data_IF_463093964409
#
_entry.id   IF_463093964409
#
_cell.length_a   1.000
_cell.length_b   1.000
_cell.length_c   1.000
_cell.angle_alpha   90.00
_cell.angle_beta   90.00
_cell.angle_gamma   90.00
#
_symmetry.space_group_name_H-M   'P 1'
#
loop_
_entity.id
_entity.type
_entity.pdbx_description
1 polymer ?
#
# COMPACT_ATOMS: atom_id res chain seq x y z
N UNK A 1 37.91 -21.12 -19.85
CA UNK A 1 37.36 -22.72 -20.79
C UNK A 1 36.28 -22.74 -20.20
N UNK A 2 35.19 -22.60 -21.92
CA UNK A 2 33.75 -22.66 -21.15
C UNK A 2 32.81 -24.28 -21.03
N UNK A 3 33.00 -24.85 -19.79
CA UNK A 3 32.36 -25.81 -19.88
C UNK A 3 31.04 -26.26 -20.21
N UNK A 4 30.66 -26.85 -21.15
CA UNK A 4 29.95 -26.97 -22.40
C UNK A 4 29.25 -27.54 -21.16
N UNK A 5 28.16 -27.36 -20.66
CA UNK A 5 26.99 -27.70 -19.56
C UNK A 5 26.41 -28.89 -20.12
N UNK A 6 26.59 -30.42 -19.62
CA UNK A 6 25.84 -31.46 -20.44
C UNK A 6 24.31 -30.88 -20.82
N UNK A 7 23.71 -31.42 -22.18
CA UNK A 7 22.39 -30.77 -22.35
C UNK A 7 20.90 -31.58 -21.35
N UNK A 8 20.40 -30.63 -21.22
CA UNK A 8 19.31 -30.48 -20.67
C UNK A 8 18.12 -31.29 -21.03
N UNK A 9 17.84 -32.31 -20.33
CA UNK A 9 16.96 -33.55 -20.99
C UNK A 9 15.49 -32.77 -20.30
N UNK A 10 15.01 -32.42 -21.46
CA UNK A 10 13.94 -31.76 -21.26
C UNK A 10 12.40 -32.74 -21.95
N UNK A 11 11.36 -32.71 -21.11
CA UNK A 11 10.48 -33.57 -21.08
C UNK A 11 9.72 -33.37 -22.64
N UNK A 12 10.04 -34.46 -23.59
CA UNK A 12 8.92 -33.95 -25.08
C UNK A 12 7.80 -33.78 -25.18
N UNK A 13 7.39 -34.17 -23.92
CA UNK A 13 5.89 -33.76 -24.02
C UNK A 13 5.26 -32.23 -23.24
N UNK A 14 6.09 -31.49 -22.92
CA UNK A 14 5.99 -30.57 -22.06
C UNK A 14 6.09 -29.57 -22.79
N UNK A 15 5.93 -27.99 -22.91
CA UNK A 15 6.32 -27.05 -23.51
C UNK A 15 7.87 -26.40 -22.84
N UNK A 16 8.18 -26.17 -24.43
CA UNK A 16 10.19 -25.87 -24.02
C UNK A 16 10.34 -24.21 -24.18
N UNK A 17 10.41 -23.41 -23.31
CA UNK A 17 10.43 -21.82 -23.84
C UNK A 17 11.67 -21.66 -24.25
N UNK A 18 12.01 -21.14 -25.02
CA UNK A 18 13.67 -20.38 -25.27
C UNK A 18 14.10 -18.95 -25.49
N UNK A 19 15.03 -18.72 -24.71
CA UNK A 19 15.85 -17.35 -24.91
C UNK A 19 15.99 -17.51 -26.01
N UNK A 20 16.33 -15.63 -26.66
CA UNK A 20 16.43 -15.48 -27.96
C UNK A 20 18.16 -15.77 -28.11
N UNK A 21 18.07 -16.75 -29.23
CA UNK A 21 19.57 -17.32 -29.34
C UNK A 21 19.27 -19.00 -29.03
N UNK A 22 18.85 -19.52 -28.93
CA UNK A 22 18.56 -21.03 -28.73
C UNK A 22 18.77 -22.01 -27.34
N UNK A 23 18.92 -20.69 -26.45
CA UNK A 23 18.80 -21.71 -25.36
C UNK A 23 17.74 -21.68 -24.38
N UNK A 24 17.47 -22.42 -23.81
CA UNK A 24 16.51 -22.95 -23.33
C UNK A 24 15.73 -21.71 -21.93
N UNK A 25 14.89 -21.06 -21.83
CA UNK A 25 14.35 -20.48 -20.56
C UNK A 25 13.69 -21.24 -19.58
N UNK A 26 13.23 -22.18 -19.86
CA UNK A 26 12.03 -23.33 -19.18
C UNK A 26 11.85 -24.48 -19.99
N UNK A 27 12.06 -25.41 -19.10
CA UNK A 27 11.06 -26.78 -19.48
C UNK A 27 10.87 -27.41 -18.39
N UNK A 28 10.36 -28.59 -18.58
CA UNK A 28 9.74 -29.82 -17.53
C UNK A 28 11.11 -30.87 -17.39
N UNK A 29 11.42 -31.36 -16.38
CA UNK A 29 13.11 -31.90 -16.78
C UNK A 29 12.44 -33.85 -16.78
N UNK A 30 12.99 -34.18 -18.00
CA UNK A 30 12.10 -36.20 -18.37
C UNK A 30 12.98 -37.16 -17.63
N UNK A 31 14.10 -36.50 -16.98
CA UNK A 31 14.60 -37.39 -15.65
C UNK A 31 15.68 -36.88 -14.42
N UNK A 32 15.93 -37.09 -13.60
CA UNK A 32 16.55 -36.20 -12.33
C UNK A 32 18.05 -36.16 -12.89
N UNK A 33 18.70 -34.40 -12.58
CA UNK A 33 19.71 -34.02 -13.67
C UNK A 33 20.24 -32.86 -12.98
N UNK A 34 21.44 -32.94 -12.41
CA UNK A 34 22.53 -32.25 -12.04
C UNK A 34 22.48 -30.81 -13.22
N UNK A 35 21.88 -29.55 -12.45
CA UNK A 35 22.05 -28.48 -13.01
C UNK A 35 22.75 -27.08 -12.37
N UNK A 36 24.05 -26.87 -12.45
CA UNK A 36 25.05 -26.05 -11.55
C UNK A 36 25.05 -26.68 -9.91
N UNK A 37 25.17 -28.21 -10.15
CA UNK A 37 25.85 -28.81 -8.75
C UNK A 37 24.44 -28.89 -8.06
N UNK A 38 23.38 -28.30 -8.79
CA UNK A 38 22.26 -29.09 -7.67
C UNK A 38 21.71 -30.03 -8.93
N UNK A 39 20.85 -30.94 -7.87
CA UNK A 39 20.35 -32.16 -8.49
C UNK A 39 18.83 -32.17 -8.25
N UNK A 40 18.57 -31.67 -9.49
CA UNK A 40 16.97 -31.21 -10.16
C UNK A 40 16.07 -32.43 -10.33
N UNK A 41 15.16 -32.92 -9.43
CA UNK A 41 14.09 -33.87 -9.77
C UNK A 41 13.63 -33.67 -10.94
N UNK A 42 13.08 -34.83 -11.75
CA UNK A 42 12.30 -35.57 -12.82
C UNK A 42 11.16 -34.88 -12.46
N UNK A 43 10.32 -34.66 -13.73
CA UNK A 43 8.79 -33.90 -13.88
C UNK A 43 8.34 -33.17 -13.25
N UNK A 44 9.78 -32.10 -13.06
CA UNK A 44 10.05 -30.67 -12.09
C UNK A 44 9.90 -29.37 -13.25
N UNK A 45 9.50 -28.32 -13.19
CA UNK A 45 10.07 -27.24 -13.95
C UNK A 45 11.44 -26.41 -13.60
N UNK A 46 12.38 -26.66 -14.54
CA UNK A 46 13.07 -25.80 -14.16
C UNK A 46 13.15 -24.79 -15.52
N UNK A 47 13.96 -23.36 -14.81
CA UNK A 47 14.49 -22.20 -15.52
C UNK A 47 14.85 -21.75 -15.34
N UNK A 48 15.86 -20.90 -16.70
CA UNK A 48 17.60 -20.16 -16.68
C UNK A 48 17.07 -18.82 -17.12
N UNK A 49 17.68 -17.95 -16.78
CA UNK A 49 18.30 -16.68 -16.89
C UNK A 49 18.86 -16.57 -18.26
N UNK A 50 18.98 -15.25 -18.98
CA UNK A 50 18.89 -14.71 -20.14
C UNK A 50 20.54 -15.31 -20.11
N UNK A 51 21.38 -15.53 -19.41
CA UNK A 51 22.66 -15.56 -18.94
C UNK A 51 23.07 -16.67 -19.15
N UNK A 52 22.48 -17.42 -19.03
CA UNK A 52 22.28 -19.08 -18.99
C UNK A 52 22.50 -19.57 -17.23
N UNK A 53 22.44 -18.68 -16.70
CA UNK A 53 21.89 -19.06 -14.82
C UNK A 53 20.67 -19.64 -14.74
N UNK A 54 21.04 -20.89 -13.69
CA UNK A 54 19.52 -21.39 -12.89
C UNK A 54 19.13 -20.80 -12.16
N UNK A 55 17.79 -19.89 -12.99
CA UNK A 55 16.57 -19.44 -11.97
C UNK A 55 15.79 -20.24 -11.10
N UNK A 56 15.36 -21.03 -11.64
CA UNK A 56 14.23 -21.87 -10.45
C UNK A 56 14.53 -23.53 -10.75
N UNK A 57 14.34 -24.40 -9.60
CA UNK A 57 14.53 -25.95 -9.76
C UNK A 57 14.05 -26.35 -8.69
N UNK A 58 13.41 -27.83 -8.21
CA UNK A 58 13.19 -28.65 -7.17
C UNK A 58 13.73 -29.49 -7.04
N UNK A 59 14.93 -29.01 -5.91
CA UNK A 59 15.85 -30.10 -5.68
C UNK A 59 15.19 -31.69 -4.93
N UNK A 60 16.25 -32.53 -6.10
CA UNK A 60 16.01 -34.25 -5.12
C UNK A 60 15.24 -34.23 -3.74
N UNK A 61 16.71 -33.66 -3.13
CA UNK A 61 17.24 -33.76 -1.76
C UNK A 61 17.06 -32.42 -1.15
N UNK A 62 17.26 -32.55 0.04
CA UNK A 62 17.98 -31.29 0.88
C UNK A 62 19.29 -30.81 0.43
N UNK A 63 19.60 -29.62 0.25
CA UNK A 63 20.46 -28.86 -0.20
C UNK A 63 21.11 -28.01 0.27
N UNK A 64 22.44 -27.76 0.45
CA UNK A 64 22.90 -26.63 1.06
C UNK A 64 23.23 -24.98 0.05
N UNK A 65 22.33 -24.07 0.67
CA UNK A 65 23.02 -22.98 -0.69
C UNK A 65 23.19 -21.65 0.20
N UNK A 66 24.59 -20.81 -0.31
CA UNK A 66 24.80 -20.17 0.96
C UNK A 66 24.87 -20.49 2.47
N UNK A 67 25.12 -21.50 2.56
CA UNK A 67 25.04 -21.73 4.20
C UNK A 67 23.83 -21.88 4.81
N UNK A 68 22.67 -22.00 3.50
CA UNK A 68 21.13 -22.51 4.10
C UNK A 68 20.64 -23.72 3.73
N UNK A 69 20.27 -24.45 4.44
CA UNK A 69 19.70 -25.87 4.04
C UNK A 69 18.17 -25.36 3.42
N UNK A 70 17.88 -25.84 2.30
CA UNK A 70 16.92 -25.71 1.88
C UNK A 70 16.10 -27.39 1.43
N UNK A 71 15.11 -27.43 1.42
CA UNK A 71 14.20 -28.71 1.57
C UNK A 71 13.86 -29.31 0.44
N UNK A 72 14.30 -30.37 0.21
CA UNK A 72 14.25 -31.09 -1.23
C UNK A 72 12.83 -31.12 -1.51
N UNK A 73 12.45 -31.49 -2.77
CA UNK A 73 11.00 -31.58 -3.23
C UNK A 73 10.58 -30.23 -3.23
N UNK A 74 11.04 -28.89 -2.98
CA UNK A 74 10.47 -27.60 -2.73
C UNK A 74 11.12 -26.81 -3.55
N UNK A 75 10.33 -26.13 -4.19
CA UNK A 75 10.64 -24.69 -5.45
C UNK A 75 12.16 -24.46 -4.78
N UNK A 76 12.57 -24.05 -5.40
CA UNK A 76 13.79 -22.70 -5.16
C UNK A 76 14.12 -21.84 -5.98
N UNK A 77 14.60 -20.71 -5.81
CA UNK A 77 15.05 -19.66 -6.80
C UNK A 77 16.12 -19.22 -6.49
N UNK A 78 16.74 -18.84 -7.47
CA UNK A 78 18.20 -17.63 -7.85
C UNK A 78 18.08 -16.91 -8.39
N UNK A 79 19.00 -15.73 -8.02
CA UNK A 79 19.54 -14.78 -8.64
C UNK A 79 20.35 -15.24 -9.94
N UNK A 80 20.93 -13.91 -10.61
CA UNK A 80 21.40 -14.46 -11.46
C UNK A 80 22.77 -15.19 -11.66
N UNK A 81 23.38 -14.62 -10.48
CA UNK A 81 24.78 -15.25 -10.27
C UNK A 81 24.37 -16.29 -9.42
N UNK A 82 23.66 -17.62 -9.48
CA UNK A 82 23.21 -18.42 -8.87
C UNK A 82 23.21 -18.85 -7.24
N UNK A 83 23.11 -17.10 -6.52
CA UNK A 83 22.74 -16.91 -5.36
C UNK A 83 21.54 -17.51 -4.84
N UNK A 84 21.17 -18.01 -3.54
CA UNK A 84 19.64 -17.83 -2.78
C UNK A 84 18.53 -16.78 -2.86
N UNK A 85 17.59 -16.82 -4.14
CA UNK A 85 16.75 -15.91 -3.81
C UNK A 85 15.30 -16.13 -2.75
N UNK A 86 14.90 -17.14 -2.98
CA UNK A 86 14.07 -17.84 -1.80
C UNK A 86 13.93 -19.52 -2.32
N UNK A 87 13.39 -20.19 -0.94
CA UNK A 87 13.36 -21.35 -1.14
C UNK A 87 12.32 -21.80 0.36
N UNK A 88 12.33 -22.94 0.44
CA UNK A 88 11.80 -23.11 1.89
C UNK A 88 13.14 -23.64 3.04
N UNK A 89 12.93 -23.67 4.23
CA UNK A 89 14.20 -24.08 4.95
C UNK A 89 14.13 -25.64 5.09
N UNK A 90 14.64 -26.86 5.51
CA UNK A 90 14.58 -28.07 5.72
C UNK A 90 14.11 -27.94 7.20
N UNK A 91 15.24 -27.04 7.98
CA UNK A 91 15.27 -27.34 9.56
C UNK A 91 15.52 -25.73 9.96
N UNK A 92 14.93 -25.88 10.98
CA UNK A 92 15.95 -24.30 11.50
C UNK A 92 17.23 -24.43 11.43
N UNK A 93 17.30 -22.55 11.00
CA UNK A 93 18.67 -21.81 10.94
C UNK A 93 18.74 -20.50 11.37
N UNK A 94 19.88 -20.65 11.57
CA UNK A 94 20.42 -19.10 12.02
C UNK A 94 20.66 -18.90 10.86
N UNK A 95 20.20 -17.60 10.05
CA UNK A 95 20.97 -16.28 9.28
C UNK A 95 20.88 -14.90 9.81
N UNK A 96 21.79 -14.44 10.10
CA UNK A 96 22.56 -12.96 9.99
C UNK A 96 21.79 -12.56 11.08
N UNK A 97 22.27 -13.28 12.18
CA UNK A 97 21.84 -13.65 13.27
C UNK A 97 20.17 -13.58 13.80
N UNK A 98 19.74 -14.38 13.10
CA UNK A 98 17.61 -14.52 13.37
C UNK A 98 17.87 -15.92 12.88
N UNK A 99 17.09 -16.24 13.88
CA UNK A 99 17.09 -18.01 14.19
C UNK A 99 15.32 -18.30 13.16
N UNK A 100 15.87 -18.77 12.07
CA UNK A 100 14.54 -18.98 11.33
C UNK A 100 13.72 -20.47 11.63
N UNK A 101 12.67 -20.43 11.32
CA UNK A 101 11.83 -21.62 11.66
C UNK A 101 12.24 -22.60 10.43
N UNK A 102 12.09 -23.94 10.67
CA UNK A 102 12.18 -24.92 9.60
C UNK A 102 10.72 -25.12 9.17
N UNK A 103 11.13 -25.32 7.82
CA UNK A 103 9.70 -26.03 7.13
C UNK A 103 9.01 -24.12 6.50
N UNK A 104 9.38 -23.44 7.09
CA UNK A 104 9.09 -21.94 6.52
C UNK A 104 9.58 -21.33 5.43
N UNK A 105 9.09 -20.80 4.37
CA UNK A 105 9.83 -20.27 3.43
C UNK A 105 11.00 -18.90 3.94
N UNK A 106 11.95 -18.98 3.32
CA UNK A 106 13.37 -17.82 3.55
C UNK A 106 13.05 -17.09 2.45
N UNK A 107 13.25 -15.58 2.27
CA UNK A 107 13.50 -14.96 1.14
C UNK A 107 15.08 -14.47 1.02
N UNK A 108 15.54 -13.55 0.19
CA UNK A 108 16.74 -12.88 0.40
C UNK A 108 16.71 -11.35 -0.94
N UNK A 109 17.25 -10.60 -0.29
CA UNK A 109 17.39 -9.49 -1.50
C UNK A 109 18.61 -10.06 -2.69
N UNK A 110 19.01 -9.37 -3.25
CA UNK A 110 20.10 -9.64 -4.65
C UNK A 110 21.33 -9.17 -3.87
N UNK A 111 20.92 -8.72 -2.73
CA UNK A 111 22.81 -7.98 -2.06
C UNK A 111 23.02 -9.84 -1.40
N UNK A 112 22.40 -10.55 -1.20
CA UNK A 112 22.03 -11.45 -0.37
C UNK A 112 21.77 -11.29 1.24
N UNK A 113 21.22 -10.13 1.84
CA UNK A 113 20.92 -10.00 2.73
C UNK A 113 19.26 -10.34 3.05
N UNK A 114 19.27 -11.27 4.14
CA UNK A 114 17.61 -11.77 4.82
C UNK A 114 16.47 -10.75 4.13
N UNK A 115 15.55 -10.92 3.48
CA UNK A 115 14.77 -10.00 3.26
C UNK A 115 13.84 -10.51 4.07
N UNK A 116 12.98 -12.05 3.78
CA UNK A 116 11.84 -12.45 4.86
C UNK A 116 12.01 -14.12 5.59
N UNK A 117 11.72 -14.20 6.52
CA UNK A 117 11.44 -15.66 7.47
C UNK A 117 10.23 -15.46 7.93
N UNK A 118 10.11 -16.68 8.73
CA UNK A 118 9.10 -16.85 9.97
C UNK A 118 10.08 -17.44 11.05
N UNK A 119 9.79 -16.83 12.35
CA UNK A 119 10.76 -16.71 13.71
C UNK A 119 10.77 -18.14 13.98
N UNK A 120 11.51 -18.63 14.09
CA UNK A 120 11.54 -19.89 15.19
C UNK A 120 11.36 -19.72 16.66
N UNK A 121 11.58 -18.32 17.48
CA UNK A 121 11.49 -17.78 18.84
C UNK A 121 11.17 -16.54 18.85
N UNK A 122 10.65 -15.71 20.19
CA UNK A 122 10.99 -14.70 19.94
C UNK A 122 12.21 -14.04 19.81
N UNK A 123 12.07 -13.15 18.85
CA UNK A 123 13.79 -12.47 18.53
C UNK A 123 14.23 -11.02 18.85
N UNK A 124 14.75 -10.92 19.35
CA UNK A 124 15.14 -8.94 19.73
C UNK A 124 15.70 -8.92 18.40
N UNK A 125 15.27 -7.58 17.75
CA UNK A 125 15.68 -6.91 16.56
C UNK A 125 15.61 -5.53 16.68
N UNK A 126 16.81 -5.05 16.74
CA UNK A 126 16.88 -3.15 16.74
C UNK A 126 15.99 -2.96 17.96
N UNK A 127 16.15 -3.69 18.95
CA UNK A 127 15.00 -3.25 20.57
C UNK A 127 13.71 -3.57 20.35
N UNK A 128 12.94 -4.17 19.50
CA UNK A 128 11.74 -4.56 19.40
C UNK A 128 11.68 -6.14 19.71
N UNK A 129 11.32 -6.90 20.01
CA UNK A 129 10.79 -8.50 20.62
C UNK A 129 9.70 -8.61 19.94
N UNK A 130 10.11 -9.69 18.19
CA UNK A 130 9.41 -10.13 17.65
C UNK A 130 8.51 -11.48 17.80
N UNK A 131 7.38 -11.41 17.37
CA UNK A 131 6.76 -12.87 18.23
C UNK A 131 7.39 -13.90 17.24
N UNK A 132 7.70 -15.57 17.83
CA UNK A 132 7.82 -16.76 18.04
C UNK A 132 6.99 -16.84 16.70
N UNK A 133 7.20 -18.27 15.22
CA UNK A 133 5.78 -18.14 14.47
C UNK A 133 5.51 -17.10 13.90
N UNK A 134 6.25 -15.95 13.94
CA UNK A 134 5.27 -15.06 12.67
C UNK A 134 6.79 -14.69 11.61
N UNK A 135 5.72 -14.06 10.89
CA UNK A 135 6.95 -13.51 9.85
C UNK A 135 7.55 -12.47 10.16
N UNK A 136 8.43 -12.06 9.39
CA UNK A 136 9.36 -10.73 9.71
C UNK A 136 9.46 -10.33 8.40
N UNK A 137 9.73 -9.08 8.06
CA UNK A 137 10.46 -8.80 6.83
C UNK A 137 11.68 -7.31 7.30
N UNK A 138 12.69 -8.01 6.13
CA UNK A 138 13.76 -7.40 6.64
C UNK A 138 13.95 -5.86 5.67
N UNK A 139 14.24 -4.87 5.80
CA UNK A 139 14.95 -3.62 4.82
C UNK A 139 15.86 -4.04 4.25
N UNK A 140 16.41 -3.39 2.94
CA UNK A 140 17.45 -3.45 2.32
C UNK A 140 18.91 -2.94 2.83
N UNK A 141 18.54 -2.41 4.33
CA UNK A 141 19.75 -1.88 5.06
C UNK A 141 19.77 -2.74 5.86
N UNK A 142 19.34 -4.53 6.33
CA UNK A 142 19.35 -5.20 7.04
C UNK A 142 18.35 -4.86 8.33
N UNK A 143 17.33 -3.68 8.85
CA UNK A 143 16.89 -2.75 9.61
C UNK A 143 15.66 -4.02 9.60
N UNK A 144 14.78 -3.96 10.53
CA UNK A 144 13.60 -4.32 10.63
C UNK A 144 12.72 -3.68 9.64
N UNK A 145 11.87 -3.83 8.56
CA UNK A 145 10.96 -3.09 8.03
C UNK A 145 9.31 -4.14 8.29
N UNK A 146 8.79 -5.01 8.53
CA UNK A 146 8.02 -5.78 9.20
C UNK A 146 8.25 -6.74 10.47
N UNK A 147 6.90 -6.67 11.30
CA UNK A 147 7.12 -7.89 12.52
C UNK A 147 5.58 -7.88 13.34
N UNK A 148 5.34 -8.85 13.89
CA UNK A 148 4.56 -8.97 15.12
C UNK A 148 5.40 -8.85 16.28
N UNK A 149 4.82 -7.88 17.53
CA UNK A 149 5.06 -7.70 18.65
C UNK A 149 4.89 -9.05 19.84
N UNK A 150 5.80 -9.68 20.24
CA UNK A 150 5.27 -10.60 21.29
C UNK A 150 5.31 -10.10 22.63
N UNK A 151 5.63 -8.83 23.12
CA UNK A 151 5.10 -8.35 24.18
C UNK A 151 5.03 -6.83 23.66
N UNK A 152 4.64 -6.06 24.94
CA UNK A 152 4.02 -5.14 24.75
C UNK A 152 5.19 -4.03 24.83
N UNK A 153 5.83 -3.16 24.13
CA UNK A 153 6.88 -2.21 23.38
C UNK A 153 6.44 -0.66 23.45
N UNK A 154 7.45 0.07 23.80
CA UNK A 154 6.97 1.52 22.96
C UNK A 154 8.33 1.90 21.64
N UNK A 155 7.22 2.68 20.75
CA UNK A 155 7.63 2.87 19.72
C UNK A 155 6.90 4.57 19.33
N UNK A 156 8.03 5.48 19.55
CA UNK A 156 8.19 6.54 19.35
C UNK A 156 6.87 7.23 19.80
N UNK A 157 7.17 7.09 21.58
CA UNK A 157 6.44 7.40 22.33
C UNK A 157 4.87 7.12 22.76
N UNK A 158 4.38 5.70 21.40
CA UNK A 158 3.33 5.53 21.53
C UNK A 158 3.31 3.91 22.05
N UNK A 159 2.66 3.24 23.49
CA UNK A 159 2.58 2.38 23.55
C UNK A 159 2.37 1.31 22.93
N UNK A 160 2.03 0.10 22.20
CA UNK A 160 1.70 -0.66 21.51
C UNK A 160 1.26 -2.85 22.24
N UNK A 161 0.62 -3.27 22.32
CA UNK A 161 0.83 -4.27 23.09
C UNK A 161 1.21 -5.20 22.38
N UNK A 162 1.14 -6.50 23.33
CA UNK A 162 1.52 -7.59 22.27
C UNK A 162 0.65 -8.14 21.31
N UNK A 163 1.00 -8.76 19.87
CA UNK A 163 0.48 -9.18 19.16
C UNK A 163 0.42 -8.11 17.73
N UNK A 164 0.52 -6.66 18.22
CA UNK A 164 0.13 -5.59 17.35
C UNK A 164 1.27 -5.66 15.81
N UNK A 165 0.85 -6.37 15.01
CA UNK A 165 1.94 -5.91 13.77
C UNK A 165 2.08 -4.65 13.49
N UNK A 166 3.51 -4.28 13.22
CA UNK A 166 4.51 -3.35 12.40
C UNK A 166 4.96 -2.99 11.37
N UNK A 167 5.16 -1.58 10.70
CA UNK A 167 5.37 -1.59 9.31
C UNK A 167 6.29 -0.64 10.13
N UNK A 168 7.51 -0.73 9.25
CA UNK A 168 8.72 0.75 8.83
C UNK A 168 8.98 1.11 7.39
N UNK A 169 9.06 2.37 7.26
CA UNK A 169 9.46 2.87 6.20
C UNK A 169 10.64 3.07 5.69
N UNK A 170 11.37 3.00 4.57
CA UNK A 170 12.79 2.88 4.37
C UNK A 170 13.59 3.55 5.13
N UNK A 171 12.96 5.07 5.57
CA UNK A 171 14.21 5.78 6.61
C UNK A 171 14.03 5.13 8.37
N UNK A 172 13.29 3.81 8.59
CA UNK A 172 13.31 3.37 9.57
C UNK A 172 12.67 3.85 10.78
N UNK A 173 11.88 5.21 10.07
CA UNK A 173 10.38 5.60 10.43
C UNK A 173 8.94 4.45 10.88
N UNK A 174 8.51 4.56 11.59
CA UNK A 174 6.79 4.27 11.80
C UNK A 174 6.04 4.16 10.86
N UNK A 175 6.08 3.42 10.01
CA UNK A 175 4.81 3.39 8.46
C UNK A 175 3.54 3.20 8.54
N UNK A 176 3.37 2.26 9.82
CA UNK A 176 1.79 1.25 10.28
C UNK A 176 2.02 0.67 10.86
N UNK A 177 0.71 0.26 11.82
CA UNK A 177 0.31 -0.70 12.52
C UNK A 177 -0.54 -1.32 12.71
N UNK A 178 -1.09 -2.49 12.61
CA UNK A 178 -2.36 -3.49 13.23
C UNK A 178 -2.27 -3.65 14.25
N UNK A 179 -3.75 -2.57 14.94
CA UNK A 179 -3.90 -2.75 16.13
C UNK A 179 -4.96 -4.08 16.93
N UNK A 180 -4.24 -3.99 17.62
CA UNK A 180 -5.41 -5.70 19.04
C UNK A 180 -6.55 -4.88 19.45
N UNK A 181 -6.16 -3.66 19.72
CA UNK A 181 -7.65 -3.11 20.59
C UNK A 181 -7.89 -1.33 20.06
N UNK A 182 -8.69 -0.98 20.35
CA UNK A 182 -8.87 0.29 20.37
C UNK A 182 -8.33 1.40 21.16
N UNK A 183 -7.40 2.31 20.27
CA UNK A 183 -6.26 3.62 20.66
C UNK A 183 -7.05 4.76 20.32
N UNK A 184 -6.85 5.32 21.17
CA UNK A 184 -6.74 6.99 20.59
C UNK A 184 -5.38 7.09 20.45
N UNK A 185 -4.95 7.65 19.04
CA UNK A 185 -3.44 8.28 18.53
C UNK A 185 -3.72 9.61 18.38
N UNK A 186 -2.92 10.33 18.98
CA UNK A 186 -2.93 12.22 18.96
C UNK A 186 -5.11 12.40 18.93
N UNK A 187 -5.52 11.96 19.50
CA UNK A 187 -7.25 12.68 19.80
C UNK A 187 -7.96 11.86 18.79
N UNK A 188 -7.36 10.97 17.89
CA UNK A 188 -7.96 10.09 17.08
C UNK A 188 -8.60 8.38 17.83
N UNK A 189 -9.62 8.29 17.69
CA UNK A 189 -9.70 6.97 18.09
C UNK A 189 -9.58 5.94 17.20
N UNK A 190 -8.68 5.32 16.91
CA UNK A 190 -8.34 4.20 15.92
C UNK A 190 -9.09 3.16 16.54
N UNK A 191 -9.28 2.26 15.41
CA UNK A 191 -10.17 0.80 15.69
C UNK A 191 -9.00 -0.51 15.88
N UNK A 192 -9.41 -1.43 16.26
CA UNK A 192 -8.92 -2.46 16.42
C UNK A 192 -8.56 -3.53 15.36
N UNK A 193 -7.87 -4.45 15.13
CA UNK A 193 -8.12 -5.25 13.75
C UNK A 193 -7.96 -4.33 12.30
N UNK A 194 -7.49 -3.19 12.76
CA UNK A 194 -7.50 -2.38 11.39
C UNK A 194 -6.13 -1.83 11.45
N UNK A 195 -5.99 -1.07 10.12
CA UNK A 195 -4.30 -0.56 9.82
C UNK A 195 -4.35 1.15 10.48
N UNK A 196 -3.01 1.07 11.34
CA UNK A 196 -3.10 2.32 11.32
C UNK A 196 -2.03 2.75 10.90
N UNK A 197 -2.41 3.90 9.55
CA UNK A 197 -0.80 4.43 8.72
C UNK A 197 -0.51 5.93 9.47
N UNK A 198 0.78 5.56 9.32
CA UNK A 198 1.90 6.58 9.08
C UNK A 198 2.59 7.77 8.37
N UNK A 199 2.69 8.84 8.15
CA UNK A 199 3.38 9.48 7.43
C UNK A 199 4.77 9.36 7.67
N UNK A 200 6.46 9.61 6.94
CA UNK A 200 7.47 9.26 6.82
C UNK A 200 7.87 10.37 8.20
N UNK A 201 7.13 11.63 8.60
CA UNK A 201 7.31 12.62 9.65
C UNK A 201 6.88 11.88 11.12
N UNK A 202 6.02 10.75 10.96
CA UNK A 202 5.39 9.76 11.98
C UNK A 202 4.13 11.01 12.45
N UNK A 203 3.63 11.73 12.32
CA UNK A 203 1.76 11.59 11.76
C UNK A 203 1.05 11.17 11.29
N UNK A 204 0.05 10.95 12.09
CA UNK A 204 -1.17 9.71 11.65
C UNK A 204 -1.72 10.15 10.11
N UNK A 205 -1.12 9.17 9.44
CA UNK A 205 -2.11 9.47 7.55
C UNK A 205 -3.50 8.61 8.00
N UNK A 206 -3.73 7.37 8.74
CA UNK A 206 -5.21 6.93 8.15
C UNK A 206 -5.38 6.04 9.47
N UNK A 207 -6.69 6.08 9.39
CA UNK A 207 -7.11 4.76 10.12
C UNK A 207 -8.69 4.99 10.03
N UNK A 208 -9.21 4.07 10.56
CA UNK A 208 -10.87 3.19 11.05
C UNK A 208 -11.03 3.76 12.01
N UNK A 209 -11.96 4.89 12.25
CA UNK A 209 -12.75 4.95 13.66
C UNK A 209 -13.23 4.21 14.27
N UNK A 210 -12.94 4.11 16.06
CA UNK A 210 -13.59 3.30 16.69
C UNK A 210 -14.90 3.89 17.16
N UNK A 211 -14.90 4.92 16.90
CA UNK A 211 -16.30 5.71 17.31
C UNK A 211 -16.64 7.54 16.58
N UNK A 212 -17.45 7.75 16.81
CA UNK A 212 -17.89 9.33 16.17
C UNK A 212 -17.08 9.53 17.01
N UNK A 213 -16.13 10.94 16.26
CA UNK A 213 -15.24 11.83 16.93
C UNK A 213 -15.14 12.93 16.01
N UNK A 214 -15.04 14.06 16.86
CA UNK A 214 -14.60 15.66 16.49
C UNK A 214 -12.98 15.91 16.00
N UNK A 215 -12.69 16.00 15.18
CA UNK A 215 -11.63 15.93 13.99
C UNK A 215 -11.72 17.37 13.50
N UNK A 216 -11.05 18.49 14.29
CA UNK A 216 -10.43 19.70 13.65
C UNK A 216 -12.13 19.81 14.11
N UNK A 217 -12.78 19.81 14.95
CA UNK A 217 -14.47 20.39 14.82
C UNK A 217 -15.33 19.97 13.75
N UNK A 218 -14.70 18.95 13.13
CA UNK A 218 -15.69 17.94 12.10
C UNK A 218 -16.49 17.02 12.74
N UNK A 219 -17.37 16.15 13.38
CA UNK A 219 -18.00 14.96 13.55
C UNK A 219 -17.73 14.44 12.62
N UNK A 220 -16.81 13.73 12.81
CA UNK A 220 -16.54 11.91 11.59
C UNK A 220 -17.24 10.76 12.54
N UNK A 221 -17.55 9.78 11.28
CA UNK A 221 -18.34 8.68 11.86
C UNK A 221 -17.17 7.30 12.30
N UNK A 222 -17.94 6.99 13.14
CA UNK A 222 -17.52 5.69 13.49
C UNK A 222 -17.51 4.88 12.42
N UNK A 223 -16.78 3.82 12.36
CA UNK A 223 -16.47 2.58 11.33
C UNK A 223 -16.08 2.81 9.78
N UNK A 224 -15.41 4.26 9.59
CA UNK A 224 -15.18 4.96 8.41
C UNK A 224 -13.47 5.25 8.58
N UNK A 225 -13.38 5.34 7.22
CA UNK A 225 -11.68 5.65 7.07
C UNK A 225 -11.74 7.17 7.26
N UNK A 226 -10.93 7.90 8.22
CA UNK A 226 -9.99 9.20 8.05
C UNK A 226 -8.75 9.24 7.49
N UNK A 227 -8.03 10.51 6.66
CA UNK A 227 -7.35 10.22 6.32
C UNK A 227 -7.03 11.75 6.95
N UNK A 228 -5.17 11.89 7.26
CA UNK A 228 -4.76 13.35 7.29
C UNK A 228 -3.57 13.76 6.82
N UNK A 229 -3.35 14.77 6.35
CA UNK A 229 -2.50 15.52 5.80
C UNK A 229 -1.22 15.35 6.70
N UNK A 230 0.27 14.92 5.50
CA UNK A 230 1.61 15.21 6.89
C UNK A 230 1.61 15.90 7.86
N UNK A 231 0.63 17.07 7.48
CA UNK A 231 0.97 18.55 8.92
C UNK A 231 0.15 18.13 9.53
N UNK A 232 -0.69 16.78 9.92
CA UNK A 232 -1.55 16.47 10.57
C UNK A 232 -3.42 17.32 10.52
N UNK A 233 -3.53 18.09 9.26
CA UNK A 233 -4.82 18.65 9.13
C UNK A 233 -5.61 17.51 8.41
N UNK A 234 -6.78 17.40 8.81
CA UNK A 234 -7.54 16.62 8.16
C UNK A 234 -7.53 16.47 6.82
N UNK A 235 -7.87 15.46 6.13
CA UNK A 235 -8.23 15.10 4.31
C UNK A 235 -8.97 15.02 3.89
N UNK A 236 -9.71 13.90 4.57
CA UNK A 236 -11.11 13.08 4.44
C UNK A 236 -11.80 12.60 5.24
N UNK A 237 -12.67 12.44 6.05
CA UNK A 237 -13.62 11.58 6.57
C UNK A 237 -15.28 11.97 6.24
N UNK A 238 -15.75 10.97 6.72
CA UNK A 238 -17.10 10.60 6.43
C UNK A 238 -18.31 11.05 7.75
N UNK A 239 -18.99 12.62 7.20
CA UNK A 239 -19.42 12.60 8.30
C UNK A 239 -20.71 11.63 9.42
N UNK A 240 -20.61 12.44 10.52
CA UNK A 240 -21.53 11.61 11.18
C UNK A 240 -23.07 12.13 11.37
N UNK A 241 -23.22 13.74 10.81
CA UNK A 241 -24.52 14.11 11.09
C UNK A 241 -24.53 14.88 10.02
N UNK A 242 -25.41 15.95 9.13
CA UNK A 242 -25.09 16.77 8.55
C UNK A 242 -24.90 18.32 9.46
N UNK A 243 -23.77 19.15 9.29
CA UNK A 243 -23.05 20.20 9.97
C UNK A 243 -22.60 20.93 9.34
N UNK A 244 -22.35 22.12 9.55
CA UNK A 244 -22.17 23.57 8.83
C UNK A 244 -20.49 23.31 9.40
N UNK A 245 -19.72 23.41 8.05
CA UNK A 245 -18.15 22.96 8.08
C UNK A 245 -17.84 24.42 7.59
N UNK A 246 -17.15 25.93 8.46
CA UNK A 246 -16.55 26.43 8.24
C UNK A 246 -17.58 27.54 6.87
N UNK A 247 -19.08 27.57 7.35
CA UNK A 247 -20.00 28.38 6.63
C UNK A 247 -21.10 27.55 5.29
N UNK A 248 -20.18 26.76 5.47
CA UNK A 248 -20.86 25.83 4.02
C UNK A 248 -21.65 24.28 4.88
N UNK A 249 -23.30 23.83 4.76
CA UNK A 249 -23.76 23.23 4.89
C UNK A 249 -23.44 21.84 4.58
N UNK A 250 -22.73 20.87 4.83
CA UNK A 250 -22.40 19.91 4.50
C UNK A 250 -23.20 18.75 4.92
N UNK A 251 -23.64 17.64 3.94
CA UNK A 251 -24.69 16.34 4.38
C UNK A 251 -23.89 15.72 4.42
N UNK A 252 -24.50 15.01 5.59
CA UNK A 252 -24.02 13.30 5.77
C UNK A 252 -23.81 12.41 5.06
N UNK A 253 -24.21 11.33 5.63
CA UNK A 253 -23.74 10.20 4.36
C UNK A 253 -22.27 10.04 3.05
N UNK A 254 -21.99 11.31 3.01
CA UNK A 254 -20.86 11.31 2.26
C UNK A 254 -19.23 12.05 3.39
N UNK A 255 -18.39 11.74 2.36
CA UNK A 255 -16.84 12.75 3.25
C UNK A 255 -17.29 13.80 2.11
N UNK A 256 -16.19 14.76 3.11
CA UNK A 256 -15.57 15.81 3.07
C UNK A 256 -13.94 15.76 2.60
N UNK A 257 -13.75 16.71 2.04
CA UNK A 257 -12.17 16.88 1.49
C UNK A 257 -11.94 18.47 2.20
N UNK A 258 -10.35 18.08 2.32
CA UNK A 258 -10.35 19.20 3.15
C UNK A 258 -8.63 19.54 2.42
N UNK A 259 -7.99 20.98 2.04
CA UNK A 259 -6.93 21.42 1.48
C UNK A 259 -6.00 20.70 3.02
N UNK A 260 -4.65 21.04 2.56
CA UNK A 260 -3.87 21.14 3.62
C UNK A 260 -3.56 22.32 4.58
N UNK A 261 -4.09 23.54 4.37
CA UNK A 261 -4.13 24.24 4.79
C UNK A 261 -5.28 23.96 6.06
N UNK A 262 -6.31 22.90 5.90
CA UNK A 262 -7.05 22.85 6.72
C UNK A 262 -8.57 23.55 6.66
N UNK A 263 -8.67 24.37 4.96
CA UNK A 263 -9.53 24.61 4.64
C UNK A 263 -10.67 23.92 3.71
N UNK A 264 -11.66 24.02 3.86
CA UNK A 264 -12.70 22.73 3.21
C UNK A 264 -12.53 22.53 1.70
N UNK A 265 -12.45 21.39 1.43
CA UNK A 265 -12.02 21.58 -0.40
C UNK A 265 -13.50 21.26 -0.90
N UNK A 266 -14.36 20.13 -0.74
CA UNK A 266 -15.24 19.57 -1.29
C UNK A 266 -15.82 19.20 -0.35
N UNK A 267 -17.48 19.21 -0.24
CA UNK A 267 -18.27 18.22 0.02
C UNK A 267 -19.94 18.09 -0.40
N UNK A 268 -20.46 17.31 0.07
CA UNK A 268 -21.99 17.31 -0.74
C UNK A 268 -23.05 17.99 0.08
N UNK A 269 -23.88 19.39 -0.28
CA UNK A 269 -24.53 20.19 0.40
C UNK A 269 -25.34 19.37 0.96
N UNK A 270 -26.15 19.91 2.27
CA UNK A 270 -27.13 19.93 2.45
C UNK A 270 -28.35 20.23 2.00
N UNK A 271 -28.26 22.00 1.88
CA UNK A 271 -29.48 22.62 1.09
C UNK A 271 -28.90 23.68 0.10
N UNK A 272 -29.57 23.58 -0.57
CA UNK A 272 -29.15 24.75 -1.68
C UNK A 272 -28.96 26.01 -1.09
N UNK A 273 -27.70 26.27 -1.53
CA UNK A 273 -26.93 27.34 -0.85
C UNK A 273 -26.31 28.61 -1.73
N UNK A 274 -25.93 29.50 -1.33
CA UNK A 274 -25.00 30.89 -2.30
C UNK A 274 -24.15 31.02 -1.98
N UNK A 275 -23.30 31.02 -2.62
CA UNK A 275 -21.25 31.00 -2.84
C UNK A 275 -21.25 32.35 -3.37
N UNK A 276 -20.80 33.73 -2.88
CA UNK A 276 -20.00 34.59 -4.01
C UNK A 276 -21.50 35.22 -4.91
N UNK A 277 -22.88 34.82 -4.54
CA UNK A 277 -23.90 34.92 -5.48
C UNK A 277 -24.46 33.80 -6.06
N UNK A 278 -23.42 32.67 -6.31
CA UNK A 278 -23.61 31.55 -7.28
C UNK A 278 -24.68 30.51 -6.28
N UNK A 279 -25.96 30.61 -7.29
CA UNK A 279 -26.89 29.25 -6.28
C UNK A 279 -26.11 27.94 -6.77
N UNK A 280 -25.94 26.90 -5.40
CA UNK A 280 -25.14 25.93 -5.86
C UNK A 280 -27.03 24.88 -5.34
N UNK A 281 -26.47 23.76 -5.63
CA UNK A 281 -28.02 22.74 -5.34
C UNK A 281 -27.34 21.93 -4.31
N UNK A 282 -28.67 21.44 -3.39
CA UNK A 282 -28.66 20.40 -2.34
C UNK A 282 -28.03 19.01 -3.62
N UNK A 283 -27.82 18.15 -1.68
CA UNK A 283 -27.53 16.59 -2.83
C UNK A 283 -26.84 16.40 -3.85
N UNK A 284 -25.45 17.47 -4.00
CA UNK A 284 -24.51 17.51 -5.08
C UNK A 284 -23.36 18.61 -4.50
N UNK A 285 -22.22 17.69 -5.17
CA UNK A 285 -21.31 18.19 -4.82
C UNK A 285 -20.69 19.82 -4.94
N UNK A 286 -20.03 20.45 -4.06
CA UNK A 286 -19.79 21.42 -3.97
C UNK A 286 -18.13 21.27 -4.23
N UNK A 287 -17.02 22.32 -4.46
CA UNK A 287 -15.62 22.21 -4.42
C UNK A 287 -15.34 23.61 -4.55
N UNK A 288 -14.42 23.93 -3.49
CA UNK A 288 -13.36 25.02 -3.67
C UNK A 288 -12.05 25.01 -3.75
N UNK A 289 -11.58 26.03 -3.85
CA UNK A 289 -10.32 26.77 -3.46
C UNK A 289 -9.41 26.76 -2.25
N UNK A 290 -8.18 26.58 -2.11
CA UNK A 290 -7.29 26.79 -1.05
C UNK A 290 -7.53 27.83 -0.16
N UNK A 291 -8.16 28.86 -0.96
CA UNK A 291 -8.70 30.07 -0.17
C UNK A 291 -10.29 29.77 0.17
N UNK A 292 -10.64 29.27 -0.43
CA UNK A 292 -12.05 29.04 0.25
C UNK A 292 -12.80 29.16 -0.61
N UNK A 293 -12.77 29.90 -2.19
CA UNK A 293 -13.60 30.47 -2.69
C UNK A 293 -13.90 29.34 -3.27
N UNK A 294 -15.03 29.69 -4.41
CA UNK A 294 -16.30 28.72 -4.73
C UNK A 294 -15.43 28.40 -6.32
N UNK A 295 -14.82 27.00 -6.62
CA UNK A 295 -14.18 26.22 -7.18
C UNK A 295 -14.95 25.36 -8.81
N UNK A 296 -16.08 24.84 -8.00
CA UNK A 296 -17.58 24.19 -9.05
C UNK A 296 -18.52 23.78 -7.88
N UNK A 297 -19.46 24.04 -8.35
CA UNK A 297 -20.79 23.14 -8.30
C UNK A 297 -21.37 22.86 -9.10
N UNK A 298 -22.98 22.22 -8.78
CA UNK A 298 -24.41 21.81 -9.59
C UNK A 298 -24.70 23.09 -9.10
N UNK A 299 -25.40 23.93 -9.99
CA UNK A 299 -26.38 25.02 -9.72
C UNK A 299 -27.61 24.53 -9.79
N UNK A 300 -28.33 25.44 -8.52
CA UNK A 300 -29.64 25.20 -8.77
C UNK A 300 -30.56 25.46 -9.35
N UNK A 301 -30.27 26.27 -9.71
CA UNK A 301 -31.51 27.18 -10.88
C UNK A 301 -30.31 27.91 -12.49
N UNK A 302 -31.45 28.75 -12.94
CA UNK A 302 -30.70 28.99 -14.49
C UNK A 302 -30.08 30.11 -14.07
N UNK A 303 -28.75 30.48 -14.27
CA UNK A 303 -28.22 31.94 -13.93
C UNK A 303 -27.27 31.94 -14.86
N UNK A 304 -27.55 33.46 -15.20
CA UNK A 304 -26.59 34.73 -15.92
C UNK A 304 -24.98 34.60 -15.68
N UNK A 305 -24.23 34.09 -16.42
CA UNK A 305 -22.37 34.70 -16.25
C UNK A 305 -22.57 35.01 -17.10
N UNK A 306 -22.08 36.58 -16.77
CA UNK A 306 -21.39 37.51 -17.88
C UNK A 306 -21.62 37.32 -19.61
N UNK A 307 -22.77 37.18 -19.72
CA UNK A 307 -24.34 37.41 -20.39
C UNK A 307 -24.33 36.09 -21.13
N UNK A 308 -23.68 34.73 -20.64
CA UNK A 308 -24.29 33.50 -21.31
C UNK A 308 -25.20 32.67 -20.07
N UNK A 309 -26.29 32.25 -20.75
CA UNK A 309 -27.02 31.69 -19.53
C UNK A 309 -26.80 30.63 -19.32
N UNK A 310 -26.87 29.77 -17.98
CA UNK A 310 -25.96 28.59 -17.45
C UNK A 310 -27.03 27.87 -17.14
N UNK A 311 -27.79 26.84 -17.64
CA UNK A 311 -29.11 25.79 -17.14
C UNK A 311 -28.64 25.15 -15.64
N UNK A 312 -29.90 24.72 -14.74
CA UNK A 312 -30.64 24.56 -13.68
C UNK A 312 -29.45 22.87 -13.38
N UNK A 313 -29.16 22.44 -12.53
CA UNK A 313 -28.84 20.83 -13.20
C UNK A 313 -27.02 21.31 -13.47
N UNK A 314 -26.78 22.79 -13.81
CA UNK A 314 -25.43 22.15 -15.20
C UNK A 314 -23.88 22.44 -14.21
N UNK A 315 -23.23 21.43 -14.14
CA UNK A 315 -21.83 21.26 -13.82
C UNK A 315 -21.13 22.04 -13.65
N UNK A 316 -21.18 23.56 -12.94
CA UNK A 316 -19.96 24.95 -13.48
C UNK A 316 -18.68 24.71 -12.55
N UNK A 317 -17.40 25.16 -13.37
CA UNK A 317 -16.33 25.37 -12.71
C UNK A 317 -16.10 27.15 -13.07
N UNK A 318 -14.83 27.58 -11.73
CA UNK A 318 -15.36 28.95 -11.69
C UNK A 318 -13.85 29.14 -11.59
N UNK A 319 -13.19 30.55 -11.94
CA UNK A 319 -12.00 30.77 -11.58
C UNK A 319 -11.56 31.30 -10.20
N UNK A 320 -10.76 32.14 -9.81
CA UNK A 320 -10.52 32.72 -7.99
C UNK A 320 -11.08 33.65 -8.22
N UNK A 321 -11.17 34.43 -9.22
CA UNK A 321 -12.22 35.65 -8.98
C UNK A 321 -13.72 35.65 -9.26
N UNK A 322 -13.87 34.51 -9.40
CA UNK A 322 -15.57 33.99 -9.12
C UNK A 322 -16.20 33.97 -10.76
N UNK A 323 -15.17 34.42 -11.85
CA UNK A 323 -15.77 34.47 -13.35
C UNK A 323 -16.10 32.71 -13.71
N UNK A 324 -17.16 32.90 -14.92
CA UNK A 324 -17.00 31.32 -15.52
C UNK A 324 -16.34 30.84 -16.18
N UNK A 325 -14.97 29.67 -15.68
CA UNK A 325 -14.31 29.15 -16.28
C UNK A 325 -14.92 27.75 -17.54
N UNK A 326 -15.86 27.11 -17.08
CA UNK A 326 -16.27 25.86 -17.84
C UNK A 326 -17.65 25.41 -17.75
N UNK A 327 -18.96 24.87 -17.93
CA UNK A 327 -19.71 24.20 -17.50
C UNK A 327 -20.19 22.75 -18.52
N UNK A 328 -20.77 21.81 -17.86
CA UNK A 328 -21.58 20.33 -18.76
C UNK A 328 -23.36 21.06 -18.36
N UNK A 329 -23.80 20.49 -19.37
CA UNK A 329 -25.29 20.91 -19.30
C UNK A 329 -25.85 19.71 -18.50
N UNK A 330 -26.89 19.97 -18.15
CA UNK A 330 -27.57 18.33 -17.64
C UNK A 330 -27.90 17.27 -18.34
N UNK A 331 -27.42 16.25 -18.60
CA UNK A 331 -27.41 15.16 -19.34
C UNK A 331 -26.94 14.81 -20.50
N UNK A 332 -25.85 15.68 -20.79
CA UNK A 332 -25.14 15.75 -22.24
C UNK A 332 -23.44 15.35 -21.68
N UNK A 333 -22.83 14.78 -22.53
CA UNK A 333 -21.36 14.66 -22.34
C UNK A 333 -20.77 15.96 -23.26
N UNK A 334 -21.69 17.04 -23.52
CA UNK A 334 -20.75 18.09 -24.37
C UNK A 334 -20.22 19.49 -23.49
N UNK A 335 -18.66 18.89 -23.05
CA UNK A 335 -18.26 19.98 -22.40
C UNK A 335 -17.79 21.51 -22.80
N UNK A 336 -18.59 22.22 -22.26
CA UNK A 336 -18.47 23.89 -22.98
C UNK A 336 -17.06 24.47 -22.05
N UNK A 337 -15.85 25.04 -22.57
CA UNK A 337 -15.24 25.77 -22.16
C UNK A 337 -14.73 27.46 -22.74
N UNK A 338 -15.10 28.14 -22.05
CA UNK A 338 -14.90 29.68 -22.00
C UNK A 338 -13.31 29.98 -22.36
N UNK A 339 -12.69 30.90 -23.56
CA UNK A 339 -11.78 31.29 -23.34
C UNK A 339 -11.40 32.77 -22.78
N UNK A 340 -11.02 32.37 -21.91
CA UNK A 340 -10.28 34.09 -20.85
C UNK A 340 -10.13 35.09 -21.95
N UNK A 341 -10.70 35.90 -21.67
CA UNK A 341 -10.57 37.32 -22.87
C UNK A 341 -9.18 38.32 -22.08
N UNK A 342 -8.33 38.33 -22.15
CA UNK A 342 -7.22 38.12 -21.67
C UNK A 342 -7.25 40.12 -21.61
#
# INVERSE_FOLDING_TARGET
>A
MSDRSAPIPCNTRSRVDFINGNGIARCELSQDTAVHGIFCRAGTKVGFYKNGWLWRCEPGEDISLDGVFIRGGTRVELHEQGRLWRGRLAREAIVQDILCRGGSDIEFWMSGRLRRCVLARDTLIQGIVCRAGTEVEMRKDGALGYGELSEPAWIRDIPFEAGTRILFHDNGRLAGCCMVQDKTIRDVPCRADNWVWFHDNGHLSACVLAGDAAIHSVSCRMDTGVNLHDNGNLLRCYLSGDQVIQGVPARSATFVLFHRNGRLSACELAIDTHFQGIPCKSQAWVGFDDNGRLKRCYLAKDTLFQGTSVKAGSWASFFPDGSLESYNLPGSDLHMSLARKC
#
